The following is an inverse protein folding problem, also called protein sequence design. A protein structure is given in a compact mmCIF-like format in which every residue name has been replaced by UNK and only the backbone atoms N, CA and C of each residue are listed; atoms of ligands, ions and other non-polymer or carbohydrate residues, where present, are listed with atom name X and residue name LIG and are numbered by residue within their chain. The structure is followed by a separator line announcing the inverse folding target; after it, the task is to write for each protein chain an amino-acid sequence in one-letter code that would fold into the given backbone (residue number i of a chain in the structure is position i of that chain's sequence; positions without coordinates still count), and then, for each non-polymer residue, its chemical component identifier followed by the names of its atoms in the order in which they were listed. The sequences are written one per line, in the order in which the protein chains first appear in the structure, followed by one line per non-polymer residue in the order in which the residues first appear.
data_IF_711488149062
#
_entry.id   IF_711488149062
#
_cell.length_a   1.000
_cell.length_b   1.000
_cell.length_c   1.000
_cell.angle_alpha   90.00
_cell.angle_beta   90.00
_cell.angle_gamma   90.00
#
_symmetry.space_group_name_H-M   'P 1'
#
loop_
_entity.id
_entity.type
_entity.pdbx_description
1 polymer ?
#
# COMPACT_ATOMS: atom_id res chain seq x y z
N UNK A 1 -54.86 41.50 -37.02
CA UNK A 1 -55.53 40.05 -37.08
C UNK A 1 -54.21 39.08 -37.35
N UNK A 2 -53.95 38.32 -36.62
CA UNK A 2 -53.26 37.58 -36.25
C UNK A 2 -52.16 36.82 -37.02
N UNK A 3 -51.01 36.15 -36.68
CA UNK A 3 -50.52 35.55 -35.39
C UNK A 3 -48.73 35.66 -35.46
N UNK A 4 -48.48 35.88 -34.31
CA UNK A 4 -47.08 35.12 -33.79
C UNK A 4 -45.80 35.43 -33.89
N UNK A 5 -45.06 36.17 -33.46
CA UNK A 5 -43.13 35.97 -34.03
C UNK A 5 -42.89 35.14 -32.47
N UNK A 6 -42.40 33.52 -32.85
CA UNK A 6 -41.73 33.05 -31.88
C UNK A 6 -40.65 33.42 -31.40
N UNK A 7 -40.88 34.23 -29.72
CA UNK A 7 -39.17 34.55 -29.25
C UNK A 7 -38.24 33.69 -28.47
N UNK A 8 -37.15 35.24 -29.06
CA UNK A 8 -36.19 34.58 -28.19
C UNK A 8 -34.65 34.15 -28.57
N UNK A 9 -33.69 34.67 -28.79
CA UNK A 9 -32.16 34.46 -28.36
C UNK A 9 -32.58 35.31 -27.01
N UNK A 10 -32.01 34.96 -26.03
CA UNK A 10 -31.67 35.11 -24.85
C UNK A 10 -29.86 34.50 -24.55
N UNK A 11 -29.10 35.68 -24.61
CA UNK A 11 -27.95 35.78 -23.84
C UNK A 11 -27.43 34.68 -22.70
N UNK A 12 -26.10 34.58 -22.80
CA UNK A 12 -25.14 33.82 -22.36
C UNK A 12 -26.25 34.43 -20.30
N UNK A 13 -26.54 33.67 -19.80
CA UNK A 13 -26.45 33.58 -17.89
C UNK A 13 -25.80 32.46 -17.50
N UNK A 14 -24.87 33.49 -17.03
CA UNK A 14 -23.56 33.12 -15.68
C UNK A 14 -24.62 32.44 -14.70
N UNK A 15 -24.32 31.16 -14.56
CA UNK A 15 -24.98 30.65 -13.29
C UNK A 15 -24.29 30.69 -12.00
N UNK A 16 -25.01 31.54 -11.84
CA UNK A 16 -24.48 32.16 -10.04
C UNK A 16 -24.28 30.70 -9.41
N UNK A 17 -23.12 30.54 -8.72
CA UNK A 17 -22.72 29.53 -7.90
C UNK A 17 -22.86 30.25 -6.36
N UNK A 18 -24.29 30.58 -5.83
CA UNK A 18 -24.53 31.09 -4.48
C UNK A 18 -25.03 29.95 -3.91
N UNK A 19 -25.02 29.44 -2.37
CA UNK A 19 -24.39 28.57 -1.59
C UNK A 19 -25.92 27.96 -1.16
N UNK A 20 -26.45 26.63 -1.45
CA UNK A 20 -27.56 25.92 -1.01
C UNK A 20 -27.20 25.27 0.35
N UNK A 21 -26.29 25.36 1.47
CA UNK A 21 -26.40 25.52 2.51
C UNK A 21 -26.10 26.00 3.59
N UNK A 22 -26.84 27.08 4.31
CA UNK A 22 -26.56 27.87 5.43
C UNK A 22 -26.02 26.95 6.29
N UNK A 23 -24.61 27.20 7.05
CA UNK A 23 -24.51 26.28 8.02
C UNK A 23 -24.49 26.93 9.31
N UNK A 24 -25.68 27.32 10.61
CA UNK A 24 -25.06 27.76 11.76
C UNK A 24 -24.74 27.25 12.81
N UNK A 25 -23.23 27.14 12.80
CA UNK A 25 -22.62 26.60 14.36
C UNK A 25 -22.98 27.28 15.40
N UNK A 26 -23.44 27.49 16.47
CA UNK A 26 -23.53 28.26 17.71
C UNK A 26 -22.22 27.67 18.65
N UNK A 27 -21.47 28.00 18.53
CA UNK A 27 -20.28 27.75 19.37
C UNK A 27 -20.34 28.21 21.11
N UNK A 28 -21.37 27.41 22.02
CA UNK A 28 -21.13 27.82 22.94
C UNK A 28 -19.92 26.46 24.04
N UNK A 29 -18.63 27.93 24.68
CA UNK A 29 -17.79 26.51 25.18
C UNK A 29 -17.61 25.17 25.39
N UNK A 30 -16.19 25.31 24.78
CA UNK A 30 -15.64 23.48 25.30
C UNK A 30 -16.53 22.43 25.27
N UNK A 31 -16.01 21.55 23.84
CA UNK A 31 -16.34 20.22 23.82
C UNK A 31 -17.85 20.37 22.98
N UNK A 32 -18.42 20.95 22.33
CA UNK A 32 -19.45 20.72 21.91
C UNK A 32 -19.68 21.18 20.39
N UNK A 33 -20.32 20.41 19.74
CA UNK A 33 -20.64 20.76 18.29
C UNK A 33 -22.49 20.37 18.49
N UNK A 34 -23.30 20.96 18.10
CA UNK A 34 -24.50 21.27 17.34
C UNK A 34 -24.35 21.22 16.04
N UNK A 35 -25.16 20.21 15.59
CA UNK A 35 -25.03 20.29 13.95
C UNK A 35 -26.43 20.56 13.66
N UNK A 36 -27.18 21.21 12.78
CA UNK A 36 -28.19 21.82 12.42
C UNK A 36 -28.47 21.64 10.85
N UNK A 37 -28.52 20.26 10.20
CA UNK A 37 -28.64 20.31 8.78
C UNK A 37 -29.88 20.53 8.31
N UNK A 38 -30.48 21.98 7.95
CA UNK A 38 -31.37 22.21 7.05
C UNK A 38 -31.57 22.00 5.74
N UNK A 39 -32.12 21.01 5.67
CA UNK A 39 -32.42 20.45 3.93
C UNK A 39 -33.81 20.82 3.41
N UNK A 40 -34.06 20.91 2.78
CA UNK A 40 -35.42 21.99 1.84
C UNK A 40 -36.70 21.40 2.30
N UNK A 41 -37.07 20.07 3.04
CA UNK A 41 -37.98 19.43 3.61
C UNK A 41 -37.79 18.81 4.82
N UNK A 42 -36.80 18.81 5.60
CA UNK A 42 -36.94 18.35 7.01
C UNK A 42 -36.18 18.73 7.92
N UNK A 43 -36.09 19.55 9.04
CA UNK A 43 -35.31 19.97 9.67
C UNK A 43 -34.98 18.64 10.94
N UNK A 44 -33.67 18.06 10.80
CA UNK A 44 -32.99 17.66 11.59
C UNK A 44 -31.90 18.00 12.40
N UNK A 45 -32.10 17.89 13.42
CA UNK A 45 -31.26 18.33 14.89
C UNK A 45 -30.19 17.48 14.98
N UNK A 46 -28.91 16.83 15.11
CA UNK A 46 -28.40 16.27 15.44
C UNK A 46 -27.17 16.70 16.40
N UNK A 47 -27.08 16.31 17.82
CA UNK A 47 -26.39 16.51 18.74
C UNK A 47 -25.03 15.53 18.72
N UNK A 48 -23.97 15.99 18.14
CA UNK A 48 -22.72 15.05 18.46
C UNK A 48 -21.89 15.44 19.36
N UNK A 49 -21.38 14.76 20.46
CA UNK A 49 -20.45 15.12 21.50
C UNK A 49 -19.73 13.85 21.69
N UNK A 50 -17.96 14.64 21.54
CA UNK A 50 -16.92 14.01 21.60
C UNK A 50 -16.95 13.80 23.60
N UNK A 51 -17.21 12.11 24.14
CA UNK A 51 -17.25 12.78 25.38
C UNK A 51 -16.24 12.70 26.27
N UNK A 52 -14.86 11.86 25.85
CA UNK A 52 -13.22 11.73 26.27
C UNK A 52 -13.52 10.84 27.52
N UNK A 53 -14.71 9.89 27.60
CA UNK A 53 -14.84 8.96 28.86
C UNK A 53 -16.35 9.45 29.19
N UNK A 54 -17.18 8.49 29.55
CA UNK A 54 -18.71 8.61 29.63
C UNK A 54 -18.31 8.05 31.70
N UNK A 55 -17.84 8.76 32.40
CA UNK A 55 -17.53 7.81 33.79
C UNK A 55 -17.75 8.40 35.29
N UNK A 56 -18.49 9.86 35.01
CA UNK A 56 -18.63 10.88 36.11
C UNK A 56 -20.61 10.48 35.78
N UNK A 57 -21.68 10.45 37.41
CA UNK A 57 -22.70 11.01 37.34
C UNK A 57 -23.14 12.21 36.62
N UNK A 58 -22.30 12.98 36.90
CA UNK A 58 -22.37 14.79 36.47
C UNK A 58 -22.68 14.89 34.89
N UNK A 59 -21.96 13.77 34.28
CA UNK A 59 -22.32 13.35 33.12
C UNK A 59 -23.04 13.42 32.39
N UNK A 60 -23.49 12.43 32.89
CA UNK A 60 -25.38 11.77 32.65
C UNK A 60 -26.20 12.77 32.72
N UNK A 61 -26.06 13.38 34.22
CA UNK A 61 -26.39 14.63 34.48
C UNK A 61 -26.96 15.77 33.49
N UNK A 62 -25.56 16.44 32.86
CA UNK A 62 -25.68 17.47 32.21
C UNK A 62 -26.04 16.79 30.63
N UNK A 63 -25.53 15.57 30.30
CA UNK A 63 -26.32 14.94 29.07
C UNK A 63 -27.77 14.76 28.68
N UNK A 64 -28.50 14.24 29.67
CA UNK A 64 -30.07 14.64 30.11
C UNK A 64 -30.70 16.18 29.99
N UNK A 65 -29.64 16.96 30.48
CA UNK A 65 -30.39 18.63 30.70
C UNK A 65 -29.81 18.71 29.20
N UNK A 66 -29.05 18.90 28.21
CA UNK A 66 -28.68 19.17 26.97
C UNK A 66 -29.50 18.37 26.00
N UNK A 67 -30.02 17.16 26.22
CA UNK A 67 -30.81 16.84 25.38
C UNK A 67 -32.20 17.25 25.55
N UNK A 68 -32.65 17.39 26.87
CA UNK A 68 -33.86 18.05 27.50
C UNK A 68 -34.11 19.16 26.63
N UNK A 69 -32.77 20.48 26.43
CA UNK A 69 -33.14 21.87 26.01
C UNK A 69 -32.98 21.80 24.14
N UNK A 70 -32.01 20.56 24.00
CA UNK A 70 -31.88 20.94 22.61
C UNK A 70 -32.88 20.31 21.24
N UNK A 71 -33.40 19.51 22.58
CA UNK A 71 -34.47 17.87 21.68
C UNK A 71 -33.85 18.01 20.24
N UNK A 72 -32.75 17.23 20.03
CA UNK A 72 -32.10 16.33 18.82
C UNK A 72 -32.67 15.53 18.59
N UNK A 73 -33.07 14.92 16.88
CA UNK A 73 -33.61 14.01 16.70
C UNK A 73 -31.97 12.58 16.74
N UNK A 74 -30.87 12.69 17.06
CA UNK A 74 -30.26 11.97 16.56
C UNK A 74 -29.17 12.41 17.88
N UNK A 75 -28.61 11.84 18.56
CA UNK A 75 -27.53 11.96 19.36
C UNK A 75 -25.87 10.94 19.41
N UNK A 76 -24.93 11.35 18.70
CA UNK A 76 -23.91 10.58 18.69
C UNK A 76 -22.71 10.96 19.85
N UNK A 77 -22.60 10.05 20.49
CA UNK A 77 -21.04 10.05 21.51
C UNK A 77 -20.39 9.56 21.05
N UNK A 78 -19.04 10.11 21.00
CA UNK A 78 -17.72 9.67 20.67
C UNK A 78 -17.12 9.56 21.79
N UNK A 79 -15.90 8.44 21.66
CA UNK A 79 -14.73 8.37 22.68
C UNK A 79 -15.21 8.05 24.04
N UNK A 80 -16.29 7.11 24.17
CA UNK A 80 -16.83 7.04 25.25
C UNK A 80 -15.81 6.27 26.40
N UNK A 81 -15.17 5.36 26.13
CA UNK A 81 -14.15 4.73 26.81
C UNK A 81 -14.65 3.55 28.19
N UNK A 82 -15.99 3.11 27.25
CA UNK A 82 -16.70 1.91 28.76
C UNK A 82 -15.58 0.70 27.94
N UNK A 83 -15.03 -0.16 29.26
CA UNK A 83 -14.63 -1.42 29.57
C UNK A 83 -14.77 -2.18 30.52
N UNK A 84 -16.32 -2.53 31.07
CA UNK A 84 -16.31 -3.88 31.79
C UNK A 84 -15.54 -3.67 33.00
N UNK A 85 -16.23 -3.80 34.28
CA UNK A 85 -16.48 -4.49 35.48
C UNK A 85 -17.70 -4.63 35.73
N UNK A 86 -18.86 -5.11 35.06
CA UNK A 86 -20.01 -6.25 35.66
C UNK A 86 -20.74 -6.83 34.70
N UNK A 87 -20.70 -7.83 34.30
CA UNK A 87 -21.75 -8.55 33.64
C UNK A 87 -22.78 -8.21 34.36
N UNK A 88 -23.73 -7.71 34.45
CA UNK A 88 -25.26 -7.58 34.12
C UNK A 88 -26.17 -6.62 34.38
N UNK A 89 -26.94 -6.56 33.49
CA UNK A 89 -27.93 -5.47 32.69
C UNK A 89 -27.62 -4.58 31.71
N UNK A 90 -27.58 -5.03 30.47
CA UNK A 90 -28.45 -3.45 29.74
C UNK A 90 -28.88 -4.25 28.26
N UNK A 91 -30.05 -4.29 28.39
CA UNK A 91 -30.75 -4.93 26.79
C UNK A 91 -30.32 -4.71 25.44
N UNK A 92 -30.53 -5.45 24.46
CA UNK A 92 -30.67 -5.93 23.31
C UNK A 92 -31.13 -4.42 22.95
N UNK A 93 -31.29 -2.93 23.17
CA UNK A 93 -32.34 -2.46 22.86
C UNK A 93 -31.29 -0.39 22.26
N UNK A 94 -30.22 -0.84 23.03
CA UNK A 94 -29.22 0.57 23.42
C UNK A 94 -28.53 0.87 22.22
N UNK A 95 -28.92 2.53 22.02
CA UNK A 95 -28.78 3.06 20.29
C UNK A 95 -27.02 3.05 20.22
N UNK A 96 -26.14 2.70 20.97
CA UNK A 96 -24.73 2.18 20.95
C UNK A 96 -24.27 1.07 20.69
N UNK A 97 -25.12 -0.21 20.64
CA UNK A 97 -25.39 -1.10 19.99
C UNK A 97 -25.95 -1.40 18.84
N UNK A 98 -26.91 -0.46 18.41
CA UNK A 98 -27.10 0.11 17.22
C UNK A 98 -26.70 0.64 16.17
N UNK A 99 -25.95 1.15 16.97
CA UNK A 99 -24.47 2.46 16.03
C UNK A 99 -23.44 1.74 15.73
N UNK A 100 -23.40 0.46 16.51
CA UNK A 100 -21.81 -0.15 16.67
C UNK A 100 -22.41 -1.46 15.36
N UNK A 101 -23.44 -1.91 15.82
CA UNK A 101 -24.06 -2.80 14.80
C UNK A 101 -24.08 -2.03 13.18
N UNK A 102 -24.76 -0.88 13.53
CA UNK A 102 -24.80 -0.33 12.13
C UNK A 102 -23.27 0.03 11.12
N UNK A 103 -21.99 0.31 12.15
CA UNK A 103 -21.09 0.56 11.39
C UNK A 103 -20.00 -0.75 11.19
N UNK A 104 -20.80 -2.24 12.56
CA UNK A 104 -19.86 -3.31 11.63
C UNK A 104 -20.76 -3.80 10.53
N UNK A 105 -22.01 -3.57 10.31
CA UNK A 105 -22.93 -3.84 9.13
C UNK A 105 -21.85 -2.78 7.88
N UNK A 106 -21.84 -1.54 8.15
CA UNK A 106 -21.31 -1.00 6.39
C UNK A 106 -20.20 -1.52 6.56
N UNK A 107 -19.34 -1.88 7.27
CA UNK A 107 -17.74 -2.26 7.22
C UNK A 107 -18.07 -4.05 6.49
N UNK A 108 -19.50 -4.61 7.30
CA UNK A 108 -19.53 -5.79 6.78
C UNK A 108 -20.12 -5.85 5.58
N UNK A 109 -21.11 -5.03 5.08
CA UNK A 109 -21.36 -4.66 3.59
C UNK A 109 -20.37 -4.23 2.86
N UNK A 110 -19.64 -3.58 2.99
CA UNK A 110 -18.47 -2.73 2.40
C UNK A 110 -17.35 -4.24 1.51
N UNK A 111 -16.82 -4.79 2.98
CA UNK A 111 -16.40 -5.96 2.68
C UNK A 111 -16.98 -6.97 1.85
N UNK A 112 -18.02 -7.49 1.43
CA UNK A 112 -19.35 -7.74 1.10
C UNK A 112 -19.21 -7.51 -0.53
N UNK A 113 -19.36 -6.36 -0.30
CA UNK A 113 -19.36 -5.87 -1.77
C UNK A 113 -18.46 -5.46 -2.46
N UNK A 114 -16.93 -5.88 -2.15
CA UNK A 114 -15.76 -5.79 -2.66
C UNK A 114 -15.38 -7.44 -2.71
N UNK A 115 -16.02 -8.56 -2.18
CA UNK A 115 -15.68 -9.85 -2.08
C UNK A 115 -16.89 -10.25 -3.27
N UNK A 116 -18.10 -9.90 -3.44
CA UNK A 116 -19.15 -9.87 -4.53
C UNK A 116 -18.54 -9.58 -5.97
N UNK A 117 -17.78 -8.36 -6.05
CA UNK A 117 -17.61 -7.64 -7.06
C UNK A 117 -16.32 -8.86 -7.79
N UNK A 118 -15.05 -9.18 -6.90
CA UNK A 118 -14.15 -10.20 -7.12
C UNK A 118 -14.84 -11.20 -7.41
N UNK A 119 -15.90 -11.95 -6.78
CA UNK A 119 -16.33 -13.11 -7.41
C UNK A 119 -17.03 -13.24 -8.74
N UNK A 120 -17.75 -12.27 -8.70
CA UNK A 120 -18.52 -12.10 -9.98
C UNK A 120 -17.48 -12.31 -11.35
N UNK A 121 -16.14 -11.53 -11.29
CA UNK A 121 -14.88 -11.64 -11.94
C UNK A 121 -14.94 -13.12 -11.90
N UNK A 122 -14.47 -13.72 -11.04
CA UNK A 122 -13.78 -15.27 -11.13
C UNK A 122 -14.47 -16.05 -11.56
N UNK A 123 -16.19 -15.45 -11.01
CA UNK A 123 -17.02 -16.74 -11.78
C UNK A 123 -17.05 -16.90 -13.46
N UNK A 124 -17.16 -15.47 -13.71
CA UNK A 124 -17.36 -15.44 -15.00
C UNK A 124 -16.13 -15.33 -15.83
N UNK A 125 -14.68 -15.42 -15.17
CA UNK A 125 -13.25 -16.10 -15.81
C UNK A 125 -12.99 -17.21 -15.90
N UNK A 126 -13.52 -17.94 -14.96
CA UNK A 126 -13.10 -19.21 -14.43
C UNK A 126 -13.99 -20.53 -15.65
N UNK A 127 -15.32 -20.05 -15.94
CA UNK A 127 -15.89 -20.48 -17.42
C UNK A 127 -15.22 -20.68 -18.85
N UNK A 128 -14.30 -19.92 -18.57
CA UNK A 128 -12.93 -19.39 -19.67
C UNK A 128 -11.73 -20.73 -19.66
N UNK A 129 -11.60 -20.63 -20.63
CA UNK A 129 -10.16 -21.38 -20.54
C UNK A 129 -9.02 -20.27 -20.93
N UNK A 130 -8.81 -20.07 -19.89
CA UNK A 130 -7.64 -19.39 -19.48
C UNK A 130 -5.88 -19.75 -19.26
N UNK A 131 -5.29 -19.15 -20.04
CA UNK A 131 -3.77 -19.69 -19.82
C UNK A 131 -3.64 -18.57 -18.88
N UNK A 132 -2.39 -19.37 -18.14
CA UNK A 132 -1.37 -18.65 -17.03
C UNK A 132 -1.09 -17.22 -17.53
N UNK A 133 -1.07 -16.95 -18.64
CA UNK A 133 -0.42 -15.24 -18.94
C UNK A 133 -1.32 -14.74 -19.05
N UNK A 134 -2.70 -15.18 -19.42
CA UNK A 134 -4.49 -14.09 -19.98
C UNK A 134 -5.10 -14.30 -18.30
N UNK A 135 -4.75 -15.01 -17.40
CA UNK A 135 -5.01 -15.04 -16.38
C UNK A 135 -4.37 -14.03 -15.37
N UNK A 136 -3.10 -13.91 -15.78
CA UNK A 136 -1.75 -13.10 -14.54
C UNK A 136 -2.47 -11.62 -15.11
N UNK A 137 -2.95 -11.28 -16.78
CA UNK A 137 -3.04 -10.22 -17.70
C UNK A 137 -4.66 -9.75 -16.50
N UNK A 138 -5.21 -10.88 -16.84
CA UNK A 138 -6.81 -10.35 -16.01
C UNK A 138 -6.76 -9.90 -14.46
N UNK A 139 -5.46 -10.53 -13.28
CA UNK A 139 -5.90 -10.24 -12.26
C UNK A 139 -5.30 -9.04 -11.81
N UNK A 140 -3.92 -8.31 -13.03
CA UNK A 140 -3.77 -7.57 -12.89
C UNK A 140 -4.46 -6.21 -13.35
N UNK A 141 -5.03 -6.28 -14.50
CA UNK A 141 -6.36 -5.29 -15.14
C UNK A 141 -7.43 -5.31 -14.24
N UNK A 142 -8.04 -6.34 -13.04
CA UNK A 142 -9.40 -5.87 -12.43
C UNK A 142 -8.86 -6.39 -11.02
N UNK A 143 -8.27 -7.62 -10.50
CA UNK A 143 -8.84 -7.59 -9.27
C UNK A 143 -7.70 -7.00 -8.42
N UNK A 144 -6.53 -6.53 -8.84
CA UNK A 144 -5.90 -5.68 -8.23
C UNK A 144 -6.75 -4.51 -8.17
N UNK A 145 -6.90 -4.17 -9.42
CA UNK A 145 -7.53 -2.58 -9.19
C UNK A 145 -8.95 -2.26 -8.46
N UNK A 146 -10.13 -3.08 -8.41
CA UNK A 146 -11.27 -3.27 -7.65
C UNK A 146 -10.60 -2.80 -6.32
N UNK A 147 -9.97 -3.62 -4.92
CA UNK A 147 -9.30 -3.37 -3.80
C UNK A 147 -8.79 -2.20 -3.58
N UNK A 148 -7.98 -1.68 -4.85
CA UNK A 148 -7.68 -0.42 -4.47
C UNK A 148 -7.59 0.64 -4.92
N UNK A 149 -9.11 0.82 -5.68
CA UNK A 149 -9.67 1.29 -5.39
C UNK A 149 -10.28 2.28 -3.55
N UNK A 150 -10.52 0.76 -3.51
CA UNK A 150 -11.24 0.92 -1.88
C UNK A 150 -9.86 1.34 -0.38
N UNK A 151 -8.33 0.85 -1.19
CA UNK A 151 -7.66 1.31 -0.26
C UNK A 151 -7.41 2.49 -0.24
N UNK A 152 -7.38 3.55 -1.61
CA UNK A 152 -7.02 4.45 -1.43
C UNK A 152 -7.95 5.60 -0.39
N UNK A 153 -8.79 4.69 0.30
CA UNK A 153 -9.52 6.11 1.40
C UNK A 153 -9.67 5.47 2.98
N UNK A 154 -9.40 4.49 2.56
CA UNK A 154 -9.70 3.17 3.71
C UNK A 154 -8.35 1.92 4.32
N UNK A 155 -7.68 1.97 5.50
CA UNK A 155 -7.25 1.19 6.13
C UNK A 155 -7.96 -0.26 5.80
N UNK A 156 -7.51 -1.22 4.65
CA UNK A 156 -8.37 -2.51 5.14
C UNK A 156 -7.76 -3.47 5.88
N UNK A 157 -8.38 -4.20 6.56
CA UNK A 157 -7.78 -5.23 7.43
C UNK A 157 -7.10 -6.05 7.19
N UNK A 158 -6.02 -6.75 7.82
CA UNK A 158 -5.43 -7.88 7.24
C UNK A 158 -6.11 -8.63 6.76
N UNK A 159 -7.35 -9.41 7.37
CA UNK A 159 -7.68 -10.93 7.14
C UNK A 159 -8.52 -10.74 5.69
N UNK A 160 -9.34 -8.95 5.10
CA UNK A 160 -9.48 -8.82 4.28
C UNK A 160 -8.80 -9.40 2.87
N UNK A 161 -7.60 -8.43 3.22
CA UNK A 161 -6.26 -8.41 2.10
C UNK A 161 -5.78 -10.06 1.93
N UNK A 162 -5.92 -11.08 2.81
CA UNK A 162 -5.88 -12.38 3.02
C UNK A 162 -6.50 -13.42 2.34
N UNK A 163 -7.68 -12.67 2.77
CA UNK A 163 -8.63 -13.73 1.69
C UNK A 163 -9.22 -13.11 -0.11
N UNK A 164 -8.35 -11.78 -0.08
CA UNK A 164 -8.56 -11.13 -1.71
C UNK A 164 -7.46 -11.99 -2.16
N UNK A 165 -5.93 -11.78 -1.42
CA UNK A 165 -4.89 -12.62 -1.83
C UNK A 165 -5.08 -14.07 -1.94
N UNK A 166 -5.95 -14.68 -1.29
CA UNK A 166 -6.39 -16.09 -1.59
C UNK A 166 -6.95 -16.75 -2.68
N UNK A 167 -8.33 -15.92 -2.56
CA UNK A 167 -9.06 -16.13 -4.40
C UNK A 167 -8.69 -15.62 -5.30
N UNK A 168 -7.48 -14.21 -5.41
CA UNK A 168 -6.81 -14.41 -6.69
C UNK A 168 -5.47 -15.55 -6.94
N UNK A 169 -4.64 -15.86 -5.72
CA UNK A 169 -3.87 -17.01 -5.89
C UNK A 169 -4.51 -18.61 -6.34
N UNK A 170 -5.55 -18.61 -5.80
CA UNK A 170 -6.90 -19.83 -6.09
C UNK A 170 -6.94 -19.81 -7.45
N UNK A 171 -7.69 -18.72 -8.16
CA UNK A 171 -7.95 -18.12 -9.86
C UNK A 171 -6.62 -18.37 -10.50
N UNK A 172 -5.62 -17.97 -9.84
CA UNK A 172 -4.23 -18.12 -10.88
C UNK A 172 -3.81 -19.65 -11.59
N UNK A 173 -4.23 -20.58 -10.42
CA UNK A 173 -3.47 -21.64 -10.34
C UNK A 173 -4.40 -22.77 -10.90
N UNK A 174 -5.94 -22.78 -10.21
CA UNK A 174 -7.18 -23.67 -10.45
C UNK A 174 -7.51 -23.81 -11.96
N UNK A 175 -7.37 -22.61 -13.39
CA UNK A 175 -7.57 -22.77 -14.15
C UNK A 175 -9.08 -22.94 -14.73
N UNK A 176 -9.78 -23.77 -14.90
CA UNK A 176 -10.76 -23.99 -15.35
C UNK A 176 -11.94 -24.39 -13.98
N UNK A 177 -11.41 -24.79 -13.67
CA UNK A 177 -11.75 -26.12 -12.04
C UNK A 177 -12.20 -24.87 -11.29
N UNK A 178 -13.11 -25.55 -10.52
CA UNK A 178 -13.86 -24.84 -8.91
C UNK A 178 -12.74 -24.77 -8.08
N UNK A 179 -11.98 -26.24 -7.98
CA UNK A 179 -11.01 -26.61 -7.23
C UNK A 179 -9.55 -25.91 -7.28
N UNK A 180 -9.08 -25.41 -6.02
CA UNK A 180 -7.93 -24.67 -5.98
C UNK A 180 -6.76 -25.56 -6.00
N UNK A 181 -6.37 -25.71 -7.14
CA UNK A 181 -5.14 -26.46 -7.86
C UNK A 181 -3.66 -26.36 -6.71
N UNK A 182 -2.62 -27.19 -6.14
CA UNK A 182 -1.72 -27.09 -6.02
C UNK A 182 -0.97 -25.72 -6.46
N UNK A 183 -0.30 -24.50 -5.87
CA UNK A 183 0.54 -23.94 -6.37
C UNK A 183 1.67 -24.38 -6.55
N UNK A 184 2.49 -23.78 -8.18
CA UNK A 184 3.12 -23.98 -8.73
C UNK A 184 4.64 -23.44 -8.02
N UNK A 185 4.19 -22.16 -7.77
CA UNK A 185 5.45 -20.82 -7.08
C UNK A 185 4.65 -20.35 -5.75
N UNK A 186 5.28 -20.33 -4.70
CA UNK A 186 4.96 -19.56 -3.67
C UNK A 186 4.36 -18.03 -3.90
N UNK A 187 3.72 -17.75 -3.40
CA UNK A 187 2.88 -16.35 -3.61
C UNK A 187 3.28 -14.99 -3.27
N UNK A 188 4.85 -15.48 -2.15
CA UNK A 188 5.58 -14.04 -1.94
C UNK A 188 6.60 -14.01 -3.05
N UNK A 189 6.70 -14.87 -3.85
CA UNK A 189 7.47 -15.02 -5.25
C UNK A 189 6.61 -14.72 -6.16
N UNK A 190 5.64 -15.17 -6.44
CA UNK A 190 4.46 -14.63 -7.39
C UNK A 190 4.40 -13.23 -7.44
N UNK A 191 4.51 -12.50 -6.10
CA UNK A 191 4.32 -11.02 -6.30
C UNK A 191 5.22 -10.27 -6.41
N UNK A 192 6.36 -10.45 -6.34
CA UNK A 192 7.99 -9.84 -6.77
C UNK A 192 7.62 -9.30 -8.44
N UNK A 193 8.31 -8.23 -8.64
CA UNK A 193 8.45 -6.86 -10.12
C UNK A 193 8.91 -8.58 -11.04
N UNK A 194 8.71 -8.30 -11.81
CA UNK A 194 8.95 -9.29 -13.16
C UNK A 194 10.72 -9.63 -13.23
N UNK A 195 11.33 -8.00 -12.93
CA UNK A 195 12.71 -7.79 -12.71
C UNK A 195 13.33 -9.02 -11.51
N UNK A 196 12.78 -9.34 -10.67
CA UNK A 196 13.02 -10.23 -9.51
C UNK A 196 12.53 -11.62 -9.77
N UNK A 197 11.84 -12.32 -10.76
CA UNK A 197 11.39 -13.42 -10.60
C UNK A 197 9.80 -13.52 -10.25
N UNK A 198 9.61 -12.79 -9.99
CA UNK A 198 7.73 -12.74 -9.79
C UNK A 198 6.98 -12.29 -11.15
N UNK A 199 5.77 -12.62 -10.78
CA UNK A 199 4.85 -11.73 -11.94
C UNK A 199 4.91 -10.46 -12.23
N UNK A 200 5.14 -9.97 -11.34
CA UNK A 200 4.37 -8.18 -11.00
C UNK A 200 3.21 -7.82 -10.27
N UNK A 201 2.29 -9.23 -9.91
CA UNK A 201 1.59 -8.68 -9.10
C UNK A 201 1.17 -8.32 -7.68
N UNK A 202 0.33 -7.36 -7.40
CA UNK A 202 0.66 -6.68 -5.77
C UNK A 202 -0.06 -7.55 -4.91
N UNK A 203 0.65 -7.84 -3.86
CA UNK A 203 -0.07 -8.48 -2.89
C UNK A 203 -0.94 -7.56 -2.05
N UNK A 204 -2.17 -7.75 -1.81
CA UNK A 204 -3.04 -6.86 -1.06
C UNK A 204 -2.19 -5.84 -0.28
N UNK A 205 -1.81 -6.63 0.90
CA UNK A 205 -1.51 -5.85 2.15
C UNK A 205 -0.61 -4.77 1.96
N UNK A 206 0.64 -5.28 0.74
CA UNK A 206 1.61 -3.83 0.37
C UNK A 206 1.43 -2.96 -0.27
N UNK A 207 -0.07 -3.30 -0.84
CA UNK A 207 -1.01 -2.33 -1.72
C UNK A 207 -1.68 -0.92 -1.01
N UNK A 208 -2.57 -1.80 0.06
CA UNK A 208 -2.88 -1.12 0.88
C UNK A 208 -2.31 -0.37 2.29
N UNK A 209 -1.00 -0.75 2.24
CA UNK A 209 0.27 0.19 2.99
C UNK A 209 0.77 1.04 2.11
N UNK A 210 0.91 0.89 1.19
CA UNK A 210 1.04 1.87 -0.05
C UNK A 210 0.11 2.74 0.01
N UNK A 211 -0.85 2.35 -0.36
CA UNK A 211 -1.99 3.31 -0.41
C UNK A 211 -2.32 4.29 1.09
N UNK A 212 -2.14 3.61 1.87
CA UNK A 212 -2.03 4.82 2.81
C UNK A 212 -0.75 5.69 3.08
N UNK A 213 0.20 5.49 2.84
CA UNK A 213 1.60 6.16 3.02
C UNK A 213 0.67 7.22 1.75
N UNK A 214 0.62 6.70 0.45
CA UNK A 214 0.10 7.63 -0.50
C UNK A 214 -0.66 8.81 0.54
N UNK A 215 -1.36 8.14 1.13
CA UNK A 215 -3.21 9.11 1.72
C UNK A 215 -1.86 10.11 2.29
N UNK A 216 -1.20 9.76 3.14
CA UNK A 216 0.09 10.88 4.16
C UNK A 216 0.75 11.41 2.96
N UNK A 217 1.17 11.61 2.11
CA UNK A 217 1.64 11.98 1.26
C UNK A 217 0.90 13.23 0.41
N UNK A 218 0.04 12.88 0.07
CA UNK A 218 -1.06 13.81 -0.08
C UNK A 218 -1.43 14.90 0.93
N UNK A 219 -1.87 14.60 2.11
CA UNK A 219 -1.48 15.78 3.41
C UNK A 219 -0.91 16.40 3.61
N UNK A 220 0.37 16.34 3.28
CA UNK A 220 1.29 17.26 3.18
C UNK A 220 1.58 18.18 1.73
N UNK A 221 1.28 17.50 0.87
CA UNK A 221 1.00 18.01 -0.18
C UNK A 221 0.38 19.60 -0.73
N UNK A 222 -1.23 18.62 -0.30
CA UNK A 222 -2.34 19.31 -0.43
C UNK A 222 -3.27 19.90 0.92
N UNK A 223 -2.74 20.54 1.68
CA UNK A 223 -3.01 21.43 2.85
C UNK A 223 -4.14 21.70 3.09
N UNK A 224 -4.69 22.80 2.01
CA UNK A 224 -5.90 23.03 1.35
C UNK A 224 -7.02 22.53 1.64
N UNK A 225 -6.42 21.11 1.38
CA UNK A 225 -7.94 19.91 0.98
C UNK A 225 -8.79 19.64 2.40
N UNK A 226 -10.24 19.72 2.36
CA UNK A 226 -10.90 19.75 3.54
C UNK A 226 -10.58 18.32 4.47
N UNK A 227 -10.39 17.34 3.66
CA UNK A 227 -9.77 16.01 4.44
C UNK A 227 -8.65 16.11 5.56
N UNK A 228 -7.71 16.73 4.72
CA UNK A 228 -6.73 17.13 5.03
C UNK A 228 -6.51 18.55 6.45
N UNK A 229 -7.32 19.19 6.16
CA UNK A 229 -7.66 20.14 6.95
C UNK A 229 -8.35 19.64 8.64
N UNK A 230 -9.24 18.61 8.09
CA UNK A 230 -9.78 18.13 9.69
C UNK A 230 -9.27 17.16 10.03
N UNK A 231 -7.98 16.12 9.36
CA UNK A 231 -7.32 15.37 9.74
C UNK A 231 -6.30 15.86 10.89
N UNK A 232 -5.54 16.88 9.98
CA UNK A 232 -4.58 18.14 11.06
C UNK A 232 -5.13 18.86 12.25
N UNK A 233 -6.36 19.41 12.13
CA UNK A 233 -6.77 19.86 13.09
C UNK A 233 -7.25 18.45 14.23
N UNK A 234 -7.38 17.94 13.89
CA UNK A 234 -7.85 16.50 14.98
C UNK A 234 -6.07 16.06 15.86
N UNK A 235 -5.23 15.83 14.51
CA UNK A 235 -4.29 15.23 15.01
C UNK A 235 -3.33 16.00 15.44
N UNK A 236 -3.18 16.68 14.76
CA UNK A 236 -1.60 17.71 14.79
C UNK A 236 -2.32 18.52 15.96
N UNK A 237 -3.12 19.34 16.26
CA UNK A 237 -3.64 20.09 17.25
C UNK A 237 -2.61 21.79 16.81
N UNK A 238 -2.89 21.79 15.81
CA UNK A 238 -2.54 23.51 15.91
C UNK A 238 -1.34 23.84 15.04
N UNK A 239 -0.57 22.53 15.59
CA UNK A 239 1.29 22.21 15.14
C UNK A 239 1.18 22.78 13.28
N UNK A 240 2.29 23.37 13.19
CA UNK A 240 2.36 23.63 11.83
C UNK A 240 3.59 22.81 11.37
N UNK A 241 4.08 22.58 9.65
CA UNK A 241 5.00 21.99 9.39
C UNK A 241 4.66 20.30 9.40
N UNK A 242 5.95 19.55 8.78
CA UNK A 242 6.09 18.42 8.48
C UNK A 242 5.85 17.23 9.99
N UNK A 243 6.64 18.09 11.04
CA UNK A 243 6.91 17.33 11.90
C UNK A 243 5.87 17.17 12.92
N UNK A 244 4.85 17.92 12.69
CA UNK A 244 3.46 17.76 13.54
C UNK A 244 2.81 16.51 12.73
N UNK A 245 3.28 16.21 11.36
CA UNK A 245 2.20 14.62 11.39
C UNK A 245 3.39 13.82 11.62
N UNK A 246 3.03 13.36 13.12
CA UNK A 246 3.68 12.57 13.82
C UNK A 246 2.94 11.30 14.86
N UNK A 247 3.07 10.07 15.06
CA UNK A 247 2.03 9.40 16.21
C UNK A 247 1.95 9.95 17.20
N UNK A 248 1.03 10.80 17.83
CA UNK A 248 0.79 11.18 19.32
C UNK A 248 0.39 10.47 20.11
N UNK A 249 0.51 10.72 21.52
CA UNK A 249 0.31 9.61 22.62
C UNK A 249 -0.43 8.48 22.63
N UNK A 250 -1.70 8.74 21.69
CA UNK A 250 -2.81 8.07 21.57
C UNK A 250 -3.10 8.13 20.17
N UNK A 251 -2.64 7.57 19.26
CA UNK A 251 -3.04 8.00 17.24
C UNK A 251 -3.92 6.89 17.45
N UNK A 252 -5.15 6.99 16.51
CA UNK A 252 -6.11 6.02 16.04
C UNK A 252 -5.22 5.17 15.40
N UNK A 253 -5.81 3.83 14.83
CA UNK A 253 -5.22 2.91 14.30
C UNK A 253 -4.81 3.32 12.39
N UNK A 254 -5.87 4.45 11.93
CA UNK A 254 -5.85 4.98 10.97
C UNK A 254 -4.39 6.11 10.60
N UNK A 255 -4.75 6.60 11.64
CA UNK A 255 -3.44 8.00 11.66
C UNK A 255 -2.11 7.12 11.76
N UNK A 256 -2.03 5.86 12.34
CA UNK A 256 -0.69 5.12 13.14
C UNK A 256 -0.22 4.92 11.29
N UNK A 257 -1.51 4.37 10.84
CA UNK A 257 -1.30 3.75 9.18
C UNK A 257 -0.95 4.74 8.22
N UNK A 258 -1.31 6.22 8.59
CA UNK A 258 -1.20 7.26 7.50
C UNK A 258 0.16 7.58 7.69
N UNK A 259 0.84 7.67 8.96
CA UNK A 259 2.16 8.29 9.08
C UNK A 259 2.93 7.45 8.99
N UNK A 260 3.04 6.44 9.23
CA UNK A 260 3.99 5.11 9.38
C UNK A 260 5.03 5.52 8.42
N UNK A 261 4.60 5.78 6.61
CA UNK A 261 5.15 5.06 5.72
C UNK A 261 5.64 6.96 5.49
N UNK A 262 5.18 7.80 6.05
CA UNK A 262 6.06 9.05 5.82
C UNK A 262 7.68 9.45 6.11
N UNK A 263 8.22 8.75 5.40
CA UNK A 263 9.94 8.76 5.63
C UNK A 263 10.78 9.32 4.08
N UNK A 264 10.66 10.73 4.59
CA UNK A 264 12.16 11.64 4.19
C UNK A 264 11.64 12.87 3.87
N UNK A 265 12.63 13.83 4.04
CA UNK A 265 12.82 14.70 3.67
C UNK A 265 13.97 15.86 2.78
N UNK A 266 13.70 16.33 2.02
CA UNK A 266 14.97 17.08 1.27
C UNK A 266 15.44 18.42 2.19
N UNK A 267 16.09 18.57 2.94
CA UNK A 267 16.35 19.52 3.48
C UNK A 267 16.69 20.95 2.63
N UNK A 268 16.14 21.65 2.41
CA UNK A 268 16.72 23.45 2.43
C UNK A 268 16.81 24.44 3.37
N UNK A 269 16.12 25.09 4.13
CA UNK A 269 16.36 26.13 5.29
C UNK A 269 16.96 25.26 6.45
N UNK A 270 16.32 24.31 6.73
CA UNK A 270 16.12 23.08 7.70
C UNK A 270 15.11 23.67 8.56
N UNK A 271 14.83 24.57 8.65
CA UNK A 271 13.25 25.26 10.04
C UNK A 271 12.50 24.17 10.16
N UNK A 272 12.27 23.35 9.48
CA UNK A 272 10.55 22.56 9.57
C UNK A 272 11.02 20.88 9.69
N UNK A 273 12.64 20.69 9.53
CA UNK A 273 12.63 19.13 9.80
C UNK A 273 13.64 19.10 11.15
N UNK A 274 13.06 17.75 12.08
CA UNK A 274 13.78 17.69 13.43
C UNK A 274 14.79 16.88 13.42
N UNK A 275 15.87 17.72 14.01
CA UNK A 275 17.56 16.93 13.70
C UNK A 275 17.49 15.12 13.93
N UNK A 276 17.35 14.71 15.11
CA UNK A 276 17.12 13.17 16.36
C UNK A 276 16.06 12.84 15.55
N UNK A 277 14.63 13.30 15.24
CA UNK A 277 13.64 12.29 15.11
C UNK A 277 13.13 12.25 14.25
N UNK A 278 13.44 13.15 12.67
CA UNK A 278 12.98 12.60 11.71
C UNK A 278 13.87 11.75 10.78
N UNK A 279 13.61 11.55 9.66
CA UNK A 279 14.86 10.85 8.75
C UNK A 279 15.06 11.64 7.74
N UNK A 280 15.86 12.31 7.79
CA UNK A 280 16.81 13.23 7.04
C UNK A 280 18.00 12.82 6.01
N UNK A 281 18.77 12.58 6.97
CA UNK A 281 19.78 11.94 6.35
C UNK A 281 19.88 10.29 5.97
N UNK A 282 19.54 9.60 7.22
CA UNK A 282 19.63 8.40 6.79
C UNK A 282 18.27 7.73 6.99
N UNK A 283 18.28 6.30 6.30
CA UNK A 283 17.10 5.42 6.23
C UNK A 283 16.64 5.12 7.57
N UNK A 284 17.57 5.67 8.90
CA UNK A 284 16.62 5.44 10.51
C UNK A 284 16.65 6.75 11.22
N UNK A 285 16.31 6.88 12.28
CA UNK A 285 15.99 8.00 12.98
C UNK A 285 17.25 8.30 13.50
N UNK A 286 18.25 9.73 13.74
CA UNK A 286 19.47 9.68 14.37
C UNK A 286 19.37 9.59 16.03
N UNK A 287 18.32 9.84 16.69
CA UNK A 287 18.07 9.04 17.60
C UNK A 287 18.15 7.59 18.00
N UNK A 288 17.73 6.48 17.05
CA UNK A 288 17.43 5.42 17.22
C UNK A 288 18.87 4.75 17.09
N UNK A 289 19.93 5.46 16.19
CA UNK A 289 21.51 5.14 15.89
C UNK A 289 22.39 6.08 16.45
N UNK A 290 22.10 6.78 17.52
CA UNK A 290 22.88 7.35 18.43
C UNK A 290 24.16 6.57 19.55
N UNK A 291 25.02 6.67 19.98
CA UNK A 291 25.75 6.31 20.23
C UNK A 291 25.59 6.04 21.99
N UNK A 292 24.84 7.16 22.35
CA UNK A 292 24.19 7.09 23.86
C UNK A 292 22.54 7.86 23.36
N UNK A 293 22.17 7.56 24.62
CA UNK A 293 20.37 8.45 24.90
C UNK A 293 20.17 9.59 24.29
N UNK A 294 19.61 10.29 23.26
CA UNK A 294 20.13 11.78 23.12
C UNK A 294 19.03 11.88 23.89
N UNK A 295 19.48 13.25 24.85
CA UNK A 295 18.59 14.33 25.81
C UNK A 295 17.57 14.71 25.39
N UNK A 296 15.91 14.55 25.85
CA UNK A 296 14.84 15.06 25.43
C UNK A 296 14.67 16.49 24.57
N UNK A 297 15.63 17.44 25.47
CA UNK A 297 15.43 18.83 24.92
C UNK A 297 16.26 18.51 23.37
N UNK A 298 17.33 18.22 23.04
CA UNK A 298 17.94 18.04 21.98
C UNK A 298 16.54 17.48 21.17
N UNK A 299 16.05 16.53 21.30
CA UNK A 299 15.29 15.65 20.25
C UNK A 299 13.96 16.38 19.76
N UNK A 300 13.69 17.51 20.44
CA UNK A 300 13.23 18.87 19.38
C UNK A 300 13.86 20.18 19.01
N UNK A 301 14.93 19.97 18.60
CA UNK A 301 15.94 20.96 17.74
C UNK A 301 15.56 20.50 16.59
N UNK A 302 15.78 21.67 15.59
CA UNK A 302 15.42 21.56 14.10
C UNK A 302 17.34 21.46 13.40
N UNK A 303 17.04 20.97 12.47
CA UNK A 303 18.18 20.80 11.56
C UNK A 303 18.97 21.97 11.27
N UNK A 304 18.25 23.24 10.79
CA UNK A 304 19.06 24.99 11.15
C UNK A 304 19.48 25.49 12.49
N UNK A 305 19.27 24.54 13.30
CA UNK A 305 19.54 25.20 14.55
C UNK A 305 21.51 24.53 15.25
N UNK A 306 21.46 23.90 14.23
CA UNK A 306 22.97 22.81 14.38
C UNK A 306 23.42 23.44 13.17
N UNK A 307 23.08 23.97 12.44
CA UNK A 307 23.85 25.20 11.22
C UNK A 307 24.58 26.40 11.56
N UNK A 308 25.67 26.50 11.27
CA UNK A 308 26.05 27.94 11.89
C UNK A 308 26.08 29.10 10.44
N UNK A 309 26.08 30.56 11.17
CA UNK A 309 25.52 31.38 9.48
C UNK A 309 26.86 31.33 8.48
N UNK A 310 28.58 30.61 8.87
CA UNK A 310 29.75 30.25 7.91
C UNK A 310 29.34 28.86 7.15
N UNK A 311 28.14 28.63 7.27
CA UNK A 311 28.00 27.50 6.30
C UNK A 311 28.79 26.16 6.78
N UNK A 312 28.47 25.69 8.32
CA UNK A 312 29.48 24.26 8.83
C UNK A 312 28.44 24.60 9.90
N UNK A 313 28.14 22.74 10.09
CA UNK A 313 28.07 22.38 11.20
C UNK A 313 28.48 22.54 12.56
N UNK A 314 27.55 22.66 13.90
CA UNK A 314 28.39 23.23 15.12
C UNK A 314 28.41 21.66 15.31
N UNK A 315 29.83 20.71 15.27
CA UNK A 315 29.48 19.81 15.12
C UNK A 315 30.28 19.47 16.76
N UNK A 316 30.52 20.42 17.48
CA UNK A 316 30.89 20.37 19.07
C UNK A 316 29.19 19.63 20.09
N UNK A 317 28.02 20.52 19.07
CA UNK A 317 27.08 20.15 19.75
C UNK A 317 26.50 18.65 19.88
N UNK A 318 26.67 17.82 18.94
CA UNK A 318 26.23 16.61 18.58
C UNK A 318 27.06 15.81 18.08
N UNK A 319 28.36 16.03 17.97
CA UNK A 319 29.43 15.04 17.07
C UNK A 319 29.26 13.62 18.18
N UNK A 320 29.76 13.71 19.28
CA UNK A 320 29.77 13.10 20.19
C UNK A 320 28.77 11.53 20.42
N UNK A 321 27.51 12.33 19.73
CA UNK A 321 26.07 10.92 20.00
C UNK A 321 26.00 10.58 18.85
N UNK A 322 26.91 10.66 17.75
CA UNK A 322 26.73 10.20 16.06
C UNK A 322 27.84 8.93 15.31
N UNK A 323 27.48 8.19 15.34
CA UNK A 323 28.52 7.01 14.58
C UNK A 323 29.18 7.55 13.34
N UNK A 324 30.76 7.63 13.34
CA UNK A 324 31.61 7.65 12.46
C UNK A 324 31.18 7.78 11.09
N UNK A 325 30.57 6.70 10.57
CA UNK A 325 29.99 6.30 9.67
C UNK A 325 28.62 7.29 8.88
N UNK A 326 27.78 8.02 9.91
CA UNK A 326 26.65 9.06 9.83
C UNK A 326 27.48 10.25 9.57
N UNK A 327 28.54 10.79 10.45
CA UNK A 327 28.90 11.77 10.37
C UNK A 327 29.45 11.97 8.93
N UNK A 328 30.04 11.23 7.91
CA UNK A 328 30.07 11.55 6.51
C UNK A 328 29.20 11.63 5.75
N UNK A 329 28.17 11.31 6.38
CA UNK A 329 26.46 11.88 6.03
C UNK A 329 26.13 13.14 5.79
N UNK A 330 26.64 13.39 6.78
CA UNK A 330 25.95 14.76 7.89
C UNK A 330 26.48 15.98 6.93
N UNK A 331 28.01 15.31 6.66
CA UNK A 331 28.81 16.33 6.17
C UNK A 331 28.47 16.84 4.77
N UNK A 332 28.06 15.73 4.08
CA UNK A 332 27.71 15.64 2.73
C UNK A 332 26.36 16.54 2.60
N UNK A 333 25.44 16.93 3.44
CA UNK A 333 24.12 17.84 3.73
C UNK A 333 24.99 19.31 4.14
N UNK A 334 24.26 20.63 2.94
CA UNK A 334 24.81 21.75 3.11
C UNK A 334 22.89 22.26 3.63
N UNK A 335 22.86 22.84 5.42
CA UNK A 335 21.37 23.29 5.67
C UNK A 335 21.57 24.64 4.47
N UNK A 336 20.89 25.18 4.06
CA UNK A 336 20.68 26.80 3.21
C UNK A 336 20.08 27.64 4.06
N UNK A 337 20.21 28.21 5.81
CA UNK A 337 19.03 29.05 5.84
C UNK A 337 19.63 30.25 5.44
N UNK A 338 17.92 30.81 5.51
CA UNK A 338 18.56 32.78 4.99
C UNK A 338 18.33 31.96 3.42
N UNK A 339 18.23 31.71 2.69
CA UNK A 339 18.06 31.32 0.75
C UNK A 339 16.44 31.19 0.39
N UNK A 340 15.74 31.39 1.28
CA UNK A 340 14.28 31.51 0.77
C UNK A 340 14.07 29.82 0.54
N UNK A 341 15.08 28.79 0.25
CA UNK A 341 14.56 27.63 0.03
C UNK A 341 13.82 27.08 0.97
N UNK A 342 12.29 26.46 1.11
CA UNK A 342 11.95 25.87 2.45
C UNK A 342 12.23 24.81 2.23
N UNK A 343 12.26 23.87 3.12
CA UNK A 343 12.12 22.39 3.47
C UNK A 343 10.79 22.01 2.76
N UNK A 344 11.18 20.94 1.64
CA UNK A 344 10.18 20.25 1.12
C UNK A 344 10.47 18.32 1.60
N UNK A 345 9.65 17.92 1.75
CA UNK A 345 8.76 16.36 1.54
C UNK A 345 9.85 16.11 0.52
N UNK A 346 9.73 14.91 0.51
CA UNK A 346 11.27 14.58 -0.42
C UNK A 346 10.56 12.82 -0.03
N UNK A 347 10.94 11.92 -1.17
CA UNK A 347 10.52 10.14 -1.40
C UNK A 347 11.92 10.25 -1.98
N UNK A 348 12.79 9.70 -0.78
CA UNK A 348 14.15 9.37 -0.54
C UNK A 348 14.49 7.90 -1.83
N UNK A 349 13.13 7.06 -1.90
CA UNK A 349 13.35 5.70 -2.60
C UNK A 349 13.04 6.35 -4.51
N UNK A 350 12.83 7.45 -4.84
CA UNK A 350 12.95 7.67 -6.18
C UNK A 350 13.85 9.05 -6.67
N UNK A 351 15.04 8.82 -7.61
CA UNK A 351 15.56 9.97 -8.26
C UNK A 351 15.29 11.60 -8.02
N UNK A 352 13.55 11.66 -8.64
CA UNK A 352 12.60 12.48 -8.92
C UNK A 352 12.44 13.05 -7.27
N UNK A 353 12.40 12.41 -6.13
CA UNK A 353 12.00 12.65 -4.71
C UNK A 353 10.60 12.69 -5.06
N UNK A 354 9.87 12.04 -6.18
CA UNK A 354 7.82 11.93 -5.86
C UNK A 354 7.80 10.73 -5.69
N UNK A 355 6.81 10.88 -4.95
CA UNK A 355 6.55 9.63 -4.48
C UNK A 355 5.62 8.75 -5.09
N UNK A 356 5.87 7.65 -5.10
CA UNK A 356 5.00 6.35 -5.66
C UNK A 356 4.60 5.44 -5.14
N UNK A 357 3.27 4.45 -5.72
CA UNK A 357 3.06 3.44 -4.76
C UNK A 357 4.49 2.35 -5.40
N UNK A 358 4.97 2.34 -6.15
CA UNK A 358 5.48 1.09 -6.79
C UNK A 358 6.92 1.43 -5.95
N UNK A 359 7.49 2.55 -5.77
CA UNK A 359 8.82 3.20 -4.59
C UNK A 359 8.42 2.37 -3.69
N UNK A 360 7.19 2.83 -2.81
CA UNK A 360 6.72 2.71 -1.55
C UNK A 360 6.70 0.68 -1.13
N UNK A 361 5.65 0.02 -2.27
CA UNK A 361 5.71 -1.52 -2.13
C UNK A 361 7.04 -2.11 -2.00
N UNK A 362 8.09 -1.75 -2.82
CA UNK A 362 9.79 -1.98 -3.00
C UNK A 362 10.20 -1.43 -1.48
N UNK A 363 9.97 -0.35 -0.76
CA UNK A 363 10.59 -0.41 0.12
C UNK A 363 10.24 -1.21 1.02
N UNK A 364 8.87 -1.82 1.38
CA UNK A 364 7.87 -2.30 1.98
C UNK A 364 8.58 -4.03 2.13
N UNK A 365 8.93 -3.99 1.17
CA UNK A 365 9.83 -5.45 0.86
C UNK A 365 10.87 -5.48 1.17
N UNK A 366 11.59 -4.70 1.06
CA UNK A 366 12.85 -4.40 1.38
C UNK A 366 13.80 -5.22 2.39
N UNK A 367 12.70 -5.63 3.46
CA UNK A 367 13.23 -6.89 4.37
C UNK A 367 13.29 -8.41 3.74
N UNK A 368 13.25 -8.92 2.68
CA UNK A 368 13.58 -9.79 1.96
C UNK A 368 14.24 -9.93 1.08
N UNK A 369 15.38 -10.53 0.90
CA UNK A 369 16.37 -10.87 0.46
C UNK A 369 15.59 -11.04 -1.10
N UNK A 370 16.13 -10.19 -2.17
CA UNK A 370 15.61 -10.65 -3.58
C UNK A 370 16.48 -12.56 -3.87
N UNK A 371 15.72 -12.75 -4.87
CA UNK A 371 16.52 -13.95 -5.80
C UNK A 371 16.73 -13.63 -7.12
N UNK A 372 17.79 -12.45 -6.75
CA UNK A 372 18.68 -11.19 -7.96
C UNK A 372 18.96 -12.56 -9.31
N UNK A 373 18.11 -13.63 -9.58
CA UNK A 373 19.22 -14.03 -11.47
C UNK A 373 18.97 -13.08 -12.23
N UNK A 374 20.33 -12.21 -12.91
CA UNK A 374 20.27 -11.35 -13.74
C UNK A 374 19.76 -11.81 -15.01
N UNK A 375 18.87 -12.89 -15.18
CA UNK A 375 18.59 -13.24 -16.61
C UNK A 375 17.39 -13.19 -16.60
N UNK A 376 16.42 -12.89 -15.18
CA UNK A 376 15.24 -12.36 -15.51
C UNK A 376 14.64 -11.25 -16.05
N UNK A 377 15.15 -10.10 -15.99
CA UNK A 377 15.17 -8.65 -16.90
C UNK A 377 15.30 -9.31 -18.58
N UNK A 378 16.07 -10.05 -19.05
CA UNK A 378 16.45 -10.54 -20.36
C UNK A 378 15.55 -11.40 -20.82
N UNK A 379 14.91 -12.16 -19.65
CA UNK A 379 13.64 -13.43 -20.64
C UNK A 379 12.30 -12.45 -20.45
N UNK A 380 12.17 -11.24 -19.70
CA UNK A 380 10.89 -10.14 -19.91
C UNK A 380 11.59 -9.30 -21.37
N UNK A 381 12.67 -9.34 -21.75
CA UNK A 381 12.75 -8.43 -22.80
C UNK A 381 12.98 -9.15 -24.37
N UNK A 382 13.51 -10.22 -24.25
CA UNK A 382 13.25 -11.19 -25.15
C UNK A 382 11.93 -11.00 -26.23
N UNK A 383 11.88 -11.08 -27.42
CA UNK A 383 10.94 -10.71 -28.52
C UNK A 383 10.52 -12.23 -28.71
N UNK A 384 9.99 -12.56 -27.87
CA UNK A 384 8.84 -13.97 -27.98
C UNK A 384 7.52 -13.93 -27.56
N UNK A 385 6.39 -14.50 -27.77
CA UNK A 385 5.35 -14.45 -26.96
C UNK A 385 5.22 -15.02 -25.51
N UNK A 386 4.29 -14.61 -25.59
CA UNK A 386 4.31 -13.92 -23.28
C UNK A 386 4.42 -15.52 -22.70
N UNK A 387 3.56 -16.58 -23.39
CA UNK A 387 3.53 -18.08 -23.26
C UNK A 387 4.65 -18.58 -22.76
N UNK A 388 5.91 -18.28 -23.73
CA UNK A 388 7.01 -18.75 -23.70
C UNK A 388 8.09 -18.34 -22.51
N UNK A 389 7.41 -16.94 -22.57
CA UNK A 389 8.51 -16.15 -21.21
C UNK A 389 7.25 -16.55 -20.21
N UNK A 390 6.59 -16.97 -19.99
CA UNK A 390 6.02 -17.66 -18.52
C UNK A 390 6.39 -18.88 -18.74
N UNK A 391 6.78 -19.82 -19.68
CA UNK A 391 7.56 -20.97 -19.65
C UNK A 391 8.91 -21.26 -19.24
N UNK A 392 9.55 -20.53 -19.34
CA UNK A 392 10.92 -20.11 -18.79
C UNK A 392 10.78 -19.47 -17.42
N UNK A 393 9.58 -18.74 -17.02
CA UNK A 393 9.69 -18.56 -15.89
C UNK A 393 9.57 -19.17 -14.89
N UNK A 394 8.40 -20.24 -15.42
CA UNK A 394 8.29 -21.71 -14.83
C UNK A 394 9.53 -22.96 -14.48
N UNK A 395 10.21 -22.86 -15.45
CA UNK A 395 11.30 -23.62 -15.60
C UNK A 395 12.41 -23.01 -14.41
N UNK A 396 12.98 -22.02 -14.70
CA UNK A 396 13.83 -21.45 -13.46
C UNK A 396 13.47 -20.95 -12.26
N UNK A 397 12.40 -21.53 -12.06
CA UNK A 397 11.35 -21.63 -10.41
C UNK A 397 11.22 -22.81 -10.11
N UNK A 398 11.55 -23.98 -11.09
CA UNK A 398 11.69 -25.31 -11.02
C UNK A 398 10.13 -25.79 -10.99
N UNK A 399 9.38 -25.08 -11.35
CA UNK A 399 7.80 -25.35 -11.58
C UNK A 399 7.47 -25.87 -12.68
N UNK A 400 7.95 -26.78 -13.13
CA UNK A 400 7.33 -27.28 -14.64
C UNK A 400 7.31 -28.74 -14.02
N UNK A 401 5.98 -29.04 -14.09
CA UNK A 401 5.18 -30.52 -14.05
C UNK A 401 6.12 -31.92 -14.39
N UNK A 402 7.02 -31.88 -14.10
CA UNK A 402 8.35 -33.24 -14.19
C UNK A 402 7.81 -34.76 -14.06
N UNK A 403 7.90 -35.40 -13.96
CA UNK A 403 7.49 -36.85 -13.06
C UNK A 403 8.32 -36.44 -11.41
N UNK A 404 9.76 -36.20 -11.78
CA UNK A 404 10.43 -35.66 -10.28
C UNK A 404 9.74 -34.53 -9.63
N UNK A 405 8.86 -33.25 -10.29
CA UNK A 405 8.23 -32.59 -9.84
C UNK A 405 6.93 -33.07 -9.42
N UNK A 406 6.46 -34.06 -9.91
CA UNK A 406 4.66 -34.58 -9.19
C UNK A 406 5.23 -35.44 -7.77
N UNK A 407 6.23 -36.46 -8.19
CA UNK A 407 6.49 -36.77 -6.73
C UNK A 407 7.33 -36.21 -5.64
N UNK A 408 7.81 -34.93 -6.04
CA UNK A 408 8.42 -34.27 -4.78
C UNK A 408 6.76 -33.30 -3.99
N UNK A 409 5.83 -33.87 -4.78
CA UNK A 409 4.43 -33.03 -4.38
C UNK A 409 3.14 -33.82 -3.88
N UNK A 410 3.95 -35.06 -4.07
CA UNK A 410 3.13 -36.02 -4.25
C UNK A 410 1.44 -36.23 -4.87
N UNK A 411 2.07 -36.08 -5.80
CA UNK A 411 0.95 -36.25 -6.92
C UNK A 411 1.36 -37.81 -7.54
N UNK A 412 2.61 -38.28 -7.70
CA UNK A 412 2.85 -39.58 -8.24
C UNK A 412 3.41 -40.41 -7.44
N UNK A 413 3.81 -41.46 -7.41
CA UNK A 413 5.02 -42.48 -6.82
C UNK A 413 5.97 -42.76 -8.00
N UNK A 414 6.39 -42.17 -8.92
CA UNK A 414 7.23 -42.74 -9.46
C UNK A 414 7.78 -41.18 -10.12
N UNK A 415 9.49 -41.34 -10.38
CA UNK A 415 9.63 -40.06 -10.80
C UNK A 415 10.63 -39.77 -12.22
N UNK A 416 10.72 -41.17 -12.50
CA UNK A 416 11.60 -41.93 -13.66
C UNK A 416 10.74 -41.30 -14.71
N UNK A 417 11.52 -41.70 -15.88
CA UNK A 417 11.26 -41.16 -17.47
C UNK A 417 10.93 -42.46 -18.04
N UNK A 418 9.91 -41.68 -18.69
CA UNK A 418 9.28 -43.39 -19.81
C UNK A 418 10.22 -43.42 -20.54
N UNK A 419 10.97 -43.27 -21.12
CA UNK A 419 11.70 -43.69 -22.39
C UNK A 419 13.13 -44.00 -21.51
N UNK A 420 13.19 -43.44 -20.27
CA UNK A 420 14.56 -44.15 -19.40
C UNK A 420 14.04 -44.15 -18.16
N UNK A 421 13.73 -45.59 -17.90
CA UNK A 421 12.91 -46.07 -16.69
C UNK A 421 13.86 -45.74 -15.57
N UNK A 422 15.07 -45.80 -15.56
CA UNK A 422 16.27 -45.57 -14.64
C UNK A 422 16.67 -43.88 -14.44
N UNK A 423 16.13 -43.44 -15.00
CA UNK A 423 16.86 -42.01 -14.84
C UNK A 423 15.26 -40.77 -14.58
N UNK A 424 15.58 -40.05 -13.18
CA UNK A 424 14.80 -39.23 -12.93
C UNK A 424 14.38 -38.17 -13.70
N UNK A 425 13.14 -38.37 -14.08
CA UNK A 425 12.73 -36.87 -15.03
C UNK A 425 12.64 -35.24 -14.36
N UNK A 426 14.00 -35.28 -14.10
CA UNK A 426 13.69 -33.60 -13.77
C UNK A 426 13.90 -32.96 -15.05
N UNK A 427 13.72 -31.03 -15.04
CA UNK A 427 13.42 -30.35 -15.74
C UNK A 427 14.89 -30.28 -16.53
N UNK A 428 16.13 -30.51 -16.22
CA UNK A 428 17.03 -30.52 -17.34
C UNK A 428 16.65 -31.87 -18.21
N UNK A 429 16.39 -32.83 -17.39
CA UNK A 429 16.08 -34.18 -18.53
C UNK A 429 15.18 -34.07 -19.57
N UNK A 430 14.03 -33.31 -19.28
CA UNK A 430 13.09 -32.77 -19.73
C UNK A 430 13.45 -31.75 -21.69
N UNK A 431 13.75 -31.07 -20.50
CA UNK A 431 14.49 -30.14 -21.81
C UNK A 431 15.57 -30.39 -22.89
N UNK A 432 16.65 -31.04 -22.18
CA UNK A 432 18.27 -31.34 -22.81
C UNK A 432 18.77 -32.32 -22.58
N UNK A 433 18.32 -33.46 -21.61
CA UNK A 433 19.24 -34.33 -21.91
C UNK A 433 18.50 -36.00 -22.30
N UNK A 434 16.70 -35.98 -21.71
CA UNK A 434 16.04 -37.01 -22.92
C UNK A 434 16.64 -37.47 -23.98
N UNK A 435 16.66 -38.65 -24.40
CA UNK A 435 16.46 -39.09 -25.57
C UNK A 435 15.54 -38.21 -26.66
N UNK A 436 14.45 -38.07 -26.66
CA UNK A 436 13.33 -37.74 -27.13
C UNK A 436 13.62 -36.14 -27.44
N UNK A 437 14.22 -35.26 -26.66
CA UNK A 437 14.59 -33.96 -26.08
C UNK A 437 16.09 -33.77 -27.47
N UNK A 438 16.98 -35.15 -27.20
CA UNK A 438 18.03 -34.59 -27.84
C UNK A 438 17.65 -34.62 -29.55
N UNK A 439 16.94 -36.16 -29.83
CA UNK A 439 16.88 -36.26 -31.35
C UNK A 439 15.99 -35.03 -31.90
N UNK A 440 15.19 -33.94 -31.17
CA UNK A 440 14.53 -32.99 -31.58
C UNK A 440 15.91 -32.04 -31.92
N UNK A 441 16.66 -31.73 -30.73
CA UNK A 441 17.60 -30.44 -30.77
C UNK A 441 18.77 -30.98 -31.99
N UNK A 442 19.05 -32.20 -32.20
CA UNK A 442 20.07 -32.56 -33.61
C UNK A 442 19.58 -32.04 -34.83
N UNK A 443 17.90 -31.98 -34.81
CA UNK A 443 17.29 -31.91 -36.25
C UNK A 443 17.22 -30.48 -36.44
N UNK A 444 17.13 -29.50 -35.43
CA UNK A 444 17.22 -28.46 -35.44
C UNK A 444 18.86 -27.35 -35.52
N UNK A 445 19.70 -28.53 -34.56
CA UNK A 445 21.35 -28.13 -34.96
C UNK A 445 21.63 -28.07 -36.34
N UNK A 446 21.39 -28.56 -37.23
CA UNK A 446 21.61 -28.46 -38.82
C UNK A 446 21.63 -27.07 -39.53
N UNK A 447 20.57 -26.28 -38.26
CA UNK A 447 20.67 -24.82 -39.07
C UNK A 447 21.27 -23.80 -38.06
N UNK A 448 21.94 -24.72 -36.66
CA UNK A 448 22.52 -23.22 -35.99
C UNK A 448 23.59 -24.19 -34.94
N UNK A 449 24.74 -23.80 -35.16
CA UNK A 449 26.11 -24.10 -34.80
C UNK A 449 26.20 -23.85 -33.08
N UNK A 450 25.80 -24.82 -32.17
CA UNK A 450 26.18 -24.35 -30.82
C UNK A 450 25.44 -24.38 -29.49
N UNK A 451 23.89 -24.52 -29.89
CA UNK A 451 22.90 -24.58 -28.66
C UNK A 451 22.76 -25.60 -27.90
N UNK A 452 23.75 -26.87 -28.27
CA UNK A 452 23.87 -27.93 -27.13
C UNK A 452 25.09 -28.34 -26.11
N UNK A 453 25.90 -27.51 -25.92
CA UNK A 453 26.67 -28.19 -24.91
C UNK A 453 26.31 -28.26 -23.82
N UNK A 454 26.00 -30.06 -23.82
CA UNK A 454 25.43 -30.83 -22.69
C UNK A 454 25.84 -30.48 -21.41
N UNK A 455 27.04 -30.07 -20.86
CA UNK A 455 27.70 -29.79 -19.49
C UNK A 455 27.68 -28.61 -18.99
N UNK A 456 26.71 -27.93 -19.83
CA UNK A 456 26.09 -26.67 -18.79
C UNK A 456 25.25 -26.94 -17.49
N UNK A 457 24.92 -26.43 -16.72
CA UNK A 457 24.16 -25.81 -15.65
C UNK A 457 22.61 -25.34 -16.61
N UNK A 458 21.83 -25.94 -16.32
CA UNK A 458 20.02 -25.63 -17.15
C UNK A 458 19.97 -23.86 -17.02
N UNK A 459 20.35 -23.09 -15.66
CA UNK A 459 20.37 -21.75 -16.30
C UNK A 459 21.46 -21.35 -16.97
N UNK A 460 22.54 -21.54 -17.28
CA UNK A 460 23.61 -21.32 -17.83
C UNK A 460 23.14 -21.68 -19.37
N UNK A 461 22.40 -22.60 -19.83
CA UNK A 461 22.32 -23.48 -20.70
C UNK A 461 21.18 -22.57 -21.65
N UNK A 462 20.52 -21.87 -20.23
CA UNK A 462 19.03 -21.17 -21.47
C UNK A 462 19.52 -19.75 -21.67
N UNK A 463 20.46 -19.07 -20.42
CA UNK A 463 21.40 -18.25 -20.94
C UNK A 463 22.37 -18.15 -22.52
N UNK A 464 22.68 -19.03 -22.46
CA UNK A 464 23.38 -19.10 -23.55
C UNK A 464 22.23 -19.02 -25.20
N UNK A 465 21.13 -19.97 -25.03
CA UNK A 465 20.24 -20.14 -26.04
C UNK A 465 19.30 -18.80 -26.30
N UNK A 466 18.88 -17.41 -24.81
CA UNK A 466 18.45 -16.75 -25.27
C UNK A 466 18.97 -15.44 -25.37
N UNK A 467 20.79 -15.51 -25.68
CA UNK A 467 21.63 -14.73 -26.64
C UNK A 467 21.56 -13.53 -25.32
N UNK A 468 21.63 -14.44 -24.10
CA UNK A 468 22.32 -13.65 -22.62
C UNK A 468 23.68 -13.06 -23.07
N UNK A 469 24.14 -11.52 -23.62
CA UNK A 469 24.94 -10.75 -22.79
C UNK A 469 24.88 -9.99 -21.54
N UNK A 470 26.31 -10.60 -20.80
CA UNK A 470 26.73 -9.70 -19.47
C UNK A 470 27.02 -8.31 -19.60
N UNK A 471 27.07 -7.88 -20.99
CA UNK A 471 26.99 -6.36 -21.49
C UNK A 471 25.27 -5.83 -20.74
N UNK A 472 24.76 -6.88 -21.43
CA UNK A 472 23.23 -6.18 -20.58
C UNK A 472 22.73 -5.49 -19.54
N UNK A 473 24.07 -5.36 -18.62
CA UNK A 473 23.72 -4.66 -17.21
C UNK A 473 23.93 -3.49 -17.02
N UNK A 474 24.18 -2.52 -18.05
CA UNK A 474 24.20 -1.02 -17.89
C UNK A 474 22.94 -0.38 -18.54
#
# INVERSE_FOLDING_TARGET
MVDQPVPGMVKKEQIDYSPIASWRTSTLFGSFFAIILMTNSIDIKILVWNTQGAKSREFLYTLKEHVRMQRPQIIALLETHWFSRNSAVLDATTPLNVALDELAKQLSNWNKEIFDRVDKHLIGWRTKCLSLVGGTTLIKATLTTIPAYAMQTCRVLRAICDELDRKVRCFLWAGTNTECKPHLVAWATVTRPLEEGGLGIRAMRDLNSASMAKLGWRMIHEPKSLWAKILRHKYCRGRTGIHAIAPGQRPSNVWKALVRDLRTHSIGDGKQTLFWTQRWVTGWLLVEVAVRPVPIEDQQIMVADYWEPNSRWRWEDFADLILEEVHVQIAAYQAYPNTGIHDKPFWGKTSSGTFTIKSTINLIREDTPPMRHDIWSTIWRIKAPQRMKMFLWLVLHGAVVTNANKVRRGFSSNANCVTYQDIEEDITHVLHSCKIAREVWDYFEQADQGMHDLRLELVEWIKLNIGYKASDLH
#
